data_IF_615184537270
#
_entry.id   IF_615184537270
#
_cell.length_a   1.000
_cell.length_b   1.000
_cell.length_c   1.000
_cell.angle_alpha   90.00
_cell.angle_beta   90.00
_cell.angle_gamma   90.00
#
_symmetry.space_group_name_H-M   'P 1'
#
loop_
_entity.id
_entity.type
_entity.pdbx_description
1 polymer ?
#
# COMPACT_ATOMS: atom_id res chain seq x y z
N UNK A 1 -5.00 -15.22 13.11
CA UNK A 1 -4.65 -15.16 11.61
C UNK A 1 -4.98 -13.92 11.34
N UNK A 2 -4.14 -13.25 10.35
CA UNK A 2 -3.72 -11.71 10.36
C UNK A 2 -5.36 -10.91 9.87
N UNK A 3 -6.46 -11.87 9.32
CA UNK A 3 -8.32 -11.26 9.17
C UNK A 3 -8.86 -11.31 10.91
N UNK A 4 -8.16 -11.62 11.54
CA UNK A 4 -9.00 -12.07 12.39
C UNK A 4 -8.50 -10.47 13.76
N UNK A 5 -7.08 -10.48 13.25
CA UNK A 5 -6.44 -9.52 13.71
C UNK A 5 -6.84 -8.22 13.53
N UNK A 6 -7.14 -7.98 11.96
CA UNK A 6 -7.61 -6.98 10.90
C UNK A 6 -8.43 -7.07 10.15
N UNK A 7 -9.61 -7.05 10.81
CA UNK A 7 -11.31 -7.48 10.02
C UNK A 7 -11.45 -6.10 8.73
N UNK A 8 -10.30 -5.11 9.08
CA UNK A 8 -10.97 -4.50 7.79
C UNK A 8 -9.43 -4.34 6.58
N UNK A 9 -9.08 -5.58 6.60
CA UNK A 9 -7.76 -5.73 5.49
C UNK A 9 -8.84 -6.26 4.22
N UNK A 10 -8.25 -6.14 3.32
CA UNK A 10 -9.26 -6.52 1.99
C UNK A 10 -8.11 -6.11 0.76
N UNK A 11 -7.99 -7.30 -0.05
CA UNK A 11 -7.91 -7.05 -1.42
C UNK A 11 -8.59 -6.79 -2.34
N UNK A 12 -8.36 -5.91 -3.59
CA UNK A 12 -9.30 -5.60 -3.84
C UNK A 12 -8.13 -5.30 -5.48
N UNK A 13 -9.46 -5.56 -6.68
CA UNK A 13 -9.22 -6.06 -7.95
C UNK A 13 -9.52 -4.70 -8.86
N UNK A 14 -8.97 -4.29 -9.90
CA UNK A 14 -9.93 -3.19 -10.90
C UNK A 14 -10.19 -1.97 -9.45
N UNK A 15 -9.63 -1.27 -8.52
CA UNK A 15 -10.08 -0.51 -8.22
C UNK A 15 -10.02 0.79 -8.28
N UNK A 16 -10.93 2.08 -8.77
CA UNK A 16 -10.80 3.10 -9.28
C UNK A 16 -10.27 4.57 -8.58
N UNK A 17 -9.02 4.36 -8.90
CA UNK A 17 -7.53 5.52 -7.99
C UNK A 17 -7.31 6.89 -9.24
N UNK A 18 -8.36 7.65 -8.76
CA UNK A 18 -8.29 9.10 -9.48
C UNK A 18 -7.55 10.22 -8.43
N UNK A 19 -6.63 10.54 -8.79
CA UNK A 19 -6.30 11.76 -7.75
C UNK A 19 -5.50 12.66 -8.75
N UNK A 20 -4.76 13.58 -8.14
CA UNK A 20 -4.44 14.91 -9.32
C UNK A 20 -3.51 14.82 -9.84
N UNK A 21 -2.73 13.85 -10.16
CA UNK A 21 -1.64 13.72 -11.25
C UNK A 21 -1.71 12.07 -12.29
N UNK A 22 -2.53 11.57 -11.41
CA UNK A 22 -3.21 10.27 -12.26
C UNK A 22 -4.49 9.66 -12.07
N UNK A 23 -5.18 8.92 -12.62
CA UNK A 23 -6.82 8.14 -12.96
C UNK A 23 -6.50 7.11 -13.52
N UNK A 24 -7.63 6.24 -13.01
CA UNK A 24 -7.71 4.83 -13.50
C UNK A 24 -7.44 3.70 -12.45
N UNK A 25 -7.49 2.42 -13.04
CA UNK A 25 -7.73 1.57 -12.14
C UNK A 25 -6.49 0.77 -12.03
N UNK A 26 -6.37 0.48 -10.86
CA UNK A 26 -5.44 -0.60 -10.30
C UNK A 26 -5.51 -1.80 -10.19
N UNK A 27 -4.30 -2.15 -10.96
CA UNK A 27 -4.27 -3.95 -11.01
C UNK A 27 -4.92 -4.94 -9.81
N UNK A 28 -4.30 -4.17 -8.40
CA UNK A 28 -4.47 -4.71 -7.30
C UNK A 28 -4.01 -3.71 -5.96
N UNK A 29 -5.06 -3.68 -5.01
CA UNK A 29 -4.64 -2.98 -4.11
C UNK A 29 -5.36 -3.57 -2.66
N UNK A 30 -4.14 -3.35 -1.84
CA UNK A 30 -4.64 -4.25 -0.27
C UNK A 30 -4.67 -2.98 0.43
N UNK A 31 -6.17 -2.69 1.12
CA UNK A 31 -6.48 -1.71 1.59
C UNK A 31 -6.32 -2.45 3.23
N UNK A 32 -6.09 -1.52 4.19
CA UNK A 32 -6.85 -1.67 5.57
C UNK A 32 -7.44 -0.40 6.33
N UNK A 33 -9.16 -0.93 6.19
CA UNK A 33 -10.06 -0.04 6.34
C UNK A 33 -10.26 1.06 4.85
N UNK A 34 -9.47 2.15 5.06
CA UNK A 34 -9.38 3.05 4.04
C UNK A 34 -8.16 3.57 3.55
N UNK A 35 -7.05 3.10 4.11
CA UNK A 35 -5.83 2.79 3.60
C UNK A 35 -5.65 2.28 2.83
N UNK A 36 -4.71 2.29 1.58
CA UNK A 36 -4.55 2.00 0.64
C UNK A 36 -2.51 1.63 1.16
N UNK A 37 -2.55 0.44 1.22
CA UNK A 37 -0.94 -0.28 2.01
C UNK A 37 -0.23 -0.23 1.24
N UNK A 38 -0.60 -0.97 0.01
CA UNK A 38 -0.04 -1.83 -1.20
C UNK A 38 -0.82 -1.62 -2.02
N UNK A 39 0.05 -1.06 -3.30
CA UNK A 39 -0.39 -1.21 -4.56
C UNK A 39 0.04 -1.87 -5.42
N UNK A 40 -0.61 -2.99 -6.51
CA UNK A 40 -0.09 -3.55 -7.42
C UNK A 40 -0.20 -3.05 -8.58
N UNK A 41 1.20 -3.60 -9.25
CA UNK A 41 0.75 -2.89 -10.98
C UNK A 41 1.59 -4.82 -11.56
N UNK A 42 0.96 -4.95 -12.46
CA UNK A 42 1.08 -6.62 -12.91
C UNK A 42 1.44 -5.88 -14.24
N UNK A 43 2.71 -6.53 -15.02
CA UNK A 43 3.02 -5.95 -16.93
C UNK A 43 3.60 -7.62 -17.05
N UNK A 44 3.47 -7.60 -18.60
CA UNK A 44 3.88 -8.50 -19.34
C UNK A 44 5.37 -8.79 -19.29
N UNK A 45 6.26 -7.50 -19.44
CA UNK A 45 7.60 -7.02 -19.83
C UNK A 45 8.14 -5.96 -19.37
N UNK A 46 7.54 -4.87 -19.33
CA UNK A 46 7.83 -3.42 -19.22
C UNK A 46 7.84 -2.94 -17.57
N UNK A 47 9.00 -3.79 -16.85
CA UNK A 47 8.98 -2.88 -15.41
C UNK A 47 9.12 -1.51 -15.33
N UNK A 48 9.88 -0.74 -16.36
CA UNK A 48 9.77 0.38 -16.08
C UNK A 48 8.57 1.07 -16.15
N UNK A 49 7.80 1.23 -17.19
CA UNK A 49 6.34 1.60 -17.06
C UNK A 49 5.79 1.35 -16.23
N UNK A 50 5.73 -0.22 -15.62
CA UNK A 50 5.00 -0.10 -14.35
C UNK A 50 5.57 0.49 -13.56
N UNK A 51 6.77 0.78 -12.86
CA UNK A 51 7.44 1.56 -11.76
C UNK A 51 6.97 3.11 -12.19
N UNK A 52 7.29 3.21 -13.52
CA UNK A 52 6.50 4.39 -13.35
C UNK A 52 4.83 5.35 -12.85
N UNK A 53 4.05 3.95 -13.97
CA UNK A 53 2.63 4.23 -12.94
C UNK A 53 2.47 3.57 -11.76
N UNK A 54 3.10 2.90 -11.56
CA UNK A 54 3.35 2.44 -9.84
C UNK A 54 3.42 3.88 -8.93
N UNK A 55 4.54 4.78 -9.51
CA UNK A 55 4.50 6.19 -8.78
C UNK A 55 3.38 6.95 -8.83
N UNK A 56 2.68 7.07 -9.72
CA UNK A 56 1.69 7.80 -9.69
C UNK A 56 0.45 7.53 -9.30
N UNK A 57 -0.01 6.13 -9.13
CA UNK A 57 -0.54 5.78 -8.07
C UNK A 57 0.07 6.01 -6.62
N UNK A 58 1.03 5.39 -6.10
CA UNK A 58 1.44 6.14 -5.03
C UNK A 58 1.14 7.22 -4.59
N UNK A 59 1.87 8.03 -5.27
CA UNK A 59 0.92 9.54 -4.93
C UNK A 59 -0.38 9.67 -4.65
N UNK A 60 -1.02 9.25 -5.97
CA UNK A 60 -2.48 9.32 -5.56
C UNK A 60 -2.77 8.60 -4.04
N UNK A 61 -2.34 7.87 -3.55
CA UNK A 61 -2.69 7.02 -2.38
C UNK A 61 -2.44 8.13 -1.05
N UNK A 62 -1.01 8.63 -1.65
CA UNK A 62 -0.80 9.72 -0.28
C UNK A 62 -1.58 10.53 -0.47
N UNK A 63 -2.10 11.32 -1.10
CA UNK A 63 -2.82 12.57 -1.38
C UNK A 63 -4.57 11.83 -0.97
N UNK A 64 -4.77 11.06 -0.86
CA UNK A 64 -5.73 9.94 -0.36
C UNK A 64 -5.66 10.43 0.79
N UNK A 65 -5.06 10.11 1.85
CA UNK A 65 -4.07 10.22 2.99
C UNK A 65 -3.84 11.68 3.80
N UNK A 66 -3.52 12.56 2.96
CA UNK A 66 -2.62 13.76 3.25
C UNK A 66 -4.37 14.49 3.49
N UNK A 67 -5.29 14.25 2.66
CA UNK A 67 -6.36 15.55 2.39
C UNK A 67 -7.36 15.13 3.71
N UNK A 68 -7.05 13.82 4.54
CA UNK A 68 -7.74 13.50 5.81
C UNK A 68 -7.71 14.22 6.90
N UNK A 69 -6.29 14.67 7.42
CA UNK A 69 -5.99 15.11 8.67
C UNK A 69 -5.19 16.61 8.40
N UNK A 70 -5.57 17.77 8.66
CA UNK A 70 -5.19 19.14 8.29
C UNK A 70 -3.89 19.48 9.24
N UNK A 71 -4.09 18.82 10.77
CA UNK A 71 -3.41 18.67 11.87
C UNK A 71 -2.22 18.46 12.49
N UNK A 72 -2.23 16.97 11.35
CA UNK A 72 -0.89 15.55 11.70
C UNK A 72 -1.25 15.51 10.48
N UNK A 73 0.51 15.65 10.14
CA UNK A 73 1.05 15.09 8.69
C UNK A 73 1.83 13.49 9.17
N UNK A 74 1.68 12.56 9.66
CA UNK A 74 2.08 11.63 9.97
C UNK A 74 3.28 11.32 8.73
N UNK A 75 4.55 10.42 9.09
CA UNK A 75 5.11 10.07 8.11
C UNK A 75 4.54 8.77 7.58
N UNK A 76 3.56 8.28 6.97
CA UNK A 76 2.45 7.72 5.99
C UNK A 76 3.62 6.87 4.96
N UNK A 77 3.90 5.58 5.26
CA UNK A 77 4.83 4.66 4.00
C UNK A 77 3.56 3.89 3.41
N UNK A 78 3.87 4.28 1.57
CA UNK A 78 2.72 3.61 0.95
C UNK A 78 3.63 2.67 0.31
N UNK A 79 3.32 1.90 0.00
CA UNK A 79 4.29 0.59 -0.94
C UNK A 79 3.49 0.25 -2.25
N UNK A 80 4.63 0.09 -3.08
CA UNK A 80 4.29 -0.12 -4.57
C UNK A 80 5.05 -1.47 -5.02
N UNK A 81 4.00 -2.64 -5.68
CA UNK A 81 4.90 -3.75 -6.14
C UNK A 81 4.79 -3.14 -7.72
N UNK A 82 5.60 -4.17 -8.22
CA UNK A 82 5.52 -4.17 -9.56
C UNK A 82 6.00 -5.21 -10.37
N UNK A 83 5.55 -5.85 -11.11
CA UNK A 83 5.87 -7.37 -11.20
C UNK A 83 5.51 -7.47 -12.63
N UNK A 84 6.33 -8.68 -13.47
CA UNK A 84 6.03 -9.57 -14.45
C UNK A 84 5.66 -10.78 -14.11
N UNK A 85 5.31 -11.36 -12.74
CA UNK A 85 5.60 -12.66 -12.59
C UNK A 85 7.04 -13.08 -12.41
N UNK A 86 7.94 -12.87 -13.54
CA UNK A 86 9.22 -12.85 -13.13
C UNK A 86 10.00 -12.28 -12.31
N UNK A 87 10.01 -11.18 -12.14
CA UNK A 87 10.84 -9.84 -12.02
C UNK A 87 9.69 -8.96 -11.36
N UNK A 88 10.31 -8.59 -10.02
CA UNK A 88 9.77 -8.24 -8.83
C UNK A 88 10.78 -6.55 -8.50
N UNK A 89 9.88 -5.85 -8.51
CA UNK A 89 10.34 -4.49 -7.82
C UNK A 89 9.23 -3.88 -6.34
N UNK A 90 10.05 -3.49 -5.79
CA UNK A 90 9.37 -2.94 -4.39
C UNK A 90 9.72 -1.64 -4.36
N UNK A 91 8.91 -0.60 -3.86
CA UNK A 91 8.56 1.30 -3.98
C UNK A 91 8.08 1.30 -2.51
N UNK A 92 8.38 2.01 -1.94
CA UNK A 92 8.35 3.18 -0.96
C UNK A 92 8.17 4.12 -0.98
N UNK A 93 7.05 4.78 -0.79
CA UNK A 93 6.79 6.21 -0.96
C UNK A 93 6.46 6.74 0.55
N UNK A 94 7.32 7.82 1.15
CA UNK A 94 7.31 8.05 2.04
C UNK A 94 7.28 9.87 2.39
N UNK A 95 6.24 10.12 3.27
CA UNK A 95 6.07 11.48 3.71
C UNK A 95 5.34 12.62 2.48
N UNK A 96 5.32 14.05 2.59
CA UNK A 96 4.94 14.81 1.57
C UNK A 96 5.65 15.55 1.69
N UNK A 97 4.96 16.44 0.05
CA UNK A 97 5.93 17.71 -0.06
C UNK A 97 7.40 18.07 -0.06
N UNK A 98 8.27 18.53 1.50
CA UNK A 98 9.33 18.63 1.36
C UNK A 98 9.71 17.39 1.93
N UNK A 99 9.56 16.68 2.66
CA UNK A 99 10.35 15.35 3.13
C UNK A 99 9.58 14.51 2.79
N UNK A 100 9.68 14.62 0.88
CA UNK A 100 9.06 13.47 0.13
C UNK A 100 10.64 12.41 0.11
N UNK A 101 10.09 10.96 0.55
CA UNK A 101 11.36 10.25 -0.05
C UNK A 101 10.99 8.90 -0.64
N UNK A 102 11.52 8.51 -2.03
CA UNK A 102 11.04 7.18 -3.06
C UNK A 102 12.24 6.76 -2.56
N UNK A 103 12.21 5.11 -2.05
CA UNK A 103 12.87 4.08 -2.37
C UNK A 103 12.04 3.18 -3.41
N UNK A 104 13.26 2.50 -4.50
CA UNK A 104 12.88 1.35 -5.30
C UNK A 104 14.05 0.65 -5.01
N UNK A 105 13.57 -0.46 -4.89
CA UNK A 105 14.71 -2.16 -4.76
C UNK A 105 15.26 -2.36 -5.91
N UNK A 106 16.38 -3.32 -5.71
CA UNK A 106 16.88 -3.80 -7.16
C UNK A 106 15.52 -4.86 -7.65
N UNK A 107 16.26 -5.31 -9.06
CA UNK A 107 15.41 -6.10 -9.03
C UNK A 107 15.26 -7.70 -8.72
N UNK A 108 14.41 -8.43 -8.34
CA UNK A 108 14.60 -9.43 -7.41
C UNK A 108 13.50 -10.68 -8.70
N UNK A 109 14.57 -11.81 -8.80
CA UNK A 109 14.04 -12.81 -9.70
C UNK A 109 13.66 -13.46 -9.27
N UNK A 110 12.21 -13.94 -9.47
CA UNK A 110 11.50 -15.25 -9.20
C UNK A 110 10.99 -15.72 -10.19
N UNK A 111 12.14 -17.39 -10.52
CA UNK A 111 11.82 -18.15 -11.66
C UNK A 111 11.01 -19.19 -10.43
N UNK A 112 9.80 -19.70 -10.50
CA UNK A 112 8.91 -20.39 -10.03
C UNK A 112 9.06 -22.04 -10.29
N UNK A 113 10.50 -22.58 -10.06
CA UNK A 113 11.46 -23.37 -10.06
C UNK A 113 10.89 -24.40 -8.56
N UNK A 114 11.38 -25.83 -8.50
CA UNK A 114 11.11 -26.71 -7.57
C UNK A 114 11.52 -25.85 -6.12
N UNK A 115 12.49 -25.48 -5.97
CA UNK A 115 13.02 -24.64 -4.77
C UNK A 115 12.04 -24.00 -4.03
N UNK A 116 11.55 -23.02 -4.70
CA UNK A 116 10.64 -21.82 -3.94
C UNK A 116 11.43 -20.94 -3.36
N UNK A 117 12.55 -20.86 -3.41
CA UNK A 117 13.49 -20.12 -2.34
C UNK A 117 12.88 -18.40 -2.99
N UNK A 118 12.91 -17.69 -3.86
CA UNK A 118 12.61 -16.91 -4.68
C UNK A 118 11.24 -16.64 -4.42
N UNK A 119 10.50 -17.63 -4.52
CA UNK A 119 8.87 -16.95 -4.61
C UNK A 119 9.07 -16.82 -2.90
N UNK A 120 9.48 -17.40 -1.76
CA UNK A 120 9.65 -17.15 -0.65
C UNK A 120 10.10 -15.97 0.14
N UNK A 121 11.49 -15.49 -0.57
CA UNK A 121 12.08 -13.49 -0.83
C UNK A 121 10.91 -12.84 -0.77
N UNK A 122 10.24 -13.03 -2.18
CA UNK A 122 9.19 -12.40 -2.90
C UNK A 122 8.20 -12.26 -1.83
N UNK A 123 7.61 -13.59 -0.91
CA UNK A 123 6.41 -13.33 0.00
C UNK A 123 7.11 -13.35 1.36
N UNK A 124 7.93 -13.31 1.67
CA UNK A 124 8.81 -12.44 2.72
C UNK A 124 8.96 -11.04 2.86
N UNK A 125 9.13 -10.45 1.63
CA UNK A 125 9.14 -9.19 1.72
C UNK A 125 7.37 -8.72 1.39
N UNK A 126 6.56 -9.20 1.02
CA UNK A 126 5.57 -8.63 1.30
C UNK A 126 4.46 -9.12 2.39
N UNK A 127 4.89 -10.05 3.51
CA UNK A 127 4.59 -10.19 4.70
C UNK A 127 5.25 -9.21 5.65
N UNK A 128 6.04 -8.80 5.39
CA UNK A 128 6.80 -7.34 6.05
C UNK A 128 6.31 -6.33 5.65
N UNK A 129 5.70 -6.03 4.63
CA UNK A 129 5.50 -4.68 4.34
C UNK A 129 3.75 -4.51 4.76
N UNK A 130 3.25 -5.49 4.98
CA UNK A 130 1.79 -5.83 5.59
C UNK A 130 1.92 -6.13 7.10
N UNK A 131 2.50 -6.61 7.94
CA UNK A 131 3.16 -6.69 9.01
C UNK A 131 3.42 -5.41 9.64
N UNK A 132 4.08 -4.08 8.99
CA UNK A 132 5.00 -2.91 9.13
C UNK A 132 3.80 -2.18 9.37
N UNK A 133 2.54 -1.85 8.52
CA UNK A 133 1.44 -1.36 8.00
C UNK A 133 0.48 -1.61 9.09
N UNK A 134 -0.09 -2.97 9.14
CA UNK A 134 -0.98 -2.94 10.05
C UNK A 134 -0.49 -2.83 11.81
N UNK A 135 0.95 -3.18 11.84
CA UNK A 135 1.24 -2.60 13.06
C UNK A 135 0.92 -0.70 13.65
N UNK A 136 1.52 -0.27 12.61
CA UNK A 136 1.56 1.48 12.00
C UNK A 136 -0.24 1.57 12.76
N UNK A 137 -0.96 0.94 11.93
CA UNK A 137 -2.36 1.21 12.07
C UNK A 137 -2.72 0.97 13.10
N UNK A 138 -2.67 -0.21 13.98
CA UNK A 138 -2.75 -0.31 15.39
C UNK A 138 -2.46 0.26 16.13
N UNK A 139 -1.38 0.95 16.59
CA UNK A 139 -0.42 1.74 17.59
C UNK A 139 -1.48 3.45 17.07
N UNK A 140 -1.80 4.16 15.82
CA UNK A 140 -2.83 4.50 15.65
C UNK A 140 -4.52 4.98 16.28
N UNK A 141 -4.71 3.33 16.08
CA UNK A 141 -6.43 2.90 16.74
C UNK A 141 -6.34 3.40 17.91
N UNK A 142 -4.77 2.37 18.61
CA UNK A 142 -4.81 2.81 20.21
C UNK A 142 -4.46 4.05 20.76
N UNK A 143 -4.21 4.77 20.15
CA UNK A 143 -3.61 6.63 20.60
C UNK A 143 -5.21 7.10 20.59
N UNK A 144 -5.67 6.85 19.34
CA UNK A 144 -7.42 7.65 19.31
C UNK A 144 -8.27 6.83 19.62
N UNK A 145 -8.09 5.39 20.31
CA UNK A 145 -9.22 5.38 21.88
C UNK A 145 -8.49 5.82 22.90
N UNK A 146 -7.12 6.51 23.27
CA UNK A 146 -6.57 7.08 24.16
C UNK A 146 -7.23 8.34 24.17
N UNK A 147 -7.44 8.69 23.28
CA UNK A 147 -7.93 10.46 22.99
C UNK A 147 -9.08 10.47 23.15
N UNK A 148 -10.61 9.31 23.00
CA UNK A 148 -11.17 9.52 22.27
C UNK A 148 -11.88 10.16 21.37
N UNK A 149 -11.41 9.59 20.55
CA UNK A 149 -11.68 9.93 19.18
C UNK A 149 -12.01 8.83 18.65
N UNK A 150 -12.21 7.96 19.11
CA UNK A 150 -12.12 5.95 18.54
C UNK A 150 -13.78 6.18 17.13
N UNK A 151 -14.62 6.93 17.28
CA UNK A 151 -15.50 7.38 16.41
C UNK A 151 -15.22 7.66 14.82
N UNK A 152 -14.11 8.58 15.15
CA UNK A 152 -13.22 9.16 13.81
C UNK A 152 -12.87 7.71 12.70
N UNK A 153 -12.59 6.95 12.72
CA UNK A 153 -11.90 5.77 12.26
C UNK A 153 -12.89 4.57 11.92
N UNK A 154 -14.10 4.39 12.57
CA UNK A 154 -14.96 3.47 12.76
C UNK A 154 -16.51 4.14 12.20
N UNK A 155 -16.70 5.31 12.25
CA UNK A 155 -17.82 6.05 11.60
C UNK A 155 -18.10 6.02 9.89
N UNK A 156 -16.45 6.10 9.46
CA UNK A 156 -16.34 6.38 8.21
C UNK A 156 -16.27 4.54 7.46
N UNK A 157 -16.27 3.49 8.32
CA UNK A 157 -16.18 2.43 7.01
C UNK A 157 -17.74 2.17 6.82
N UNK A 158 -18.89 2.57 6.69
CA UNK A 158 -20.05 2.05 7.13
C UNK A 158 -20.95 3.04 5.77
N UNK A 159 -20.30 3.70 4.85
CA UNK A 159 -21.40 4.81 4.46
C UNK A 159 -21.00 5.20 2.87
N UNK A 160 -21.02 3.49 2.41
CA UNK A 160 -21.04 3.37 1.00
C UNK A 160 -21.64 1.71 1.08
N UNK A 161 -23.09 1.78 1.20
CA UNK A 161 -23.85 0.64 0.66
C UNK A 161 -24.39 1.34 -0.78
#
# INVERSE_FOLDING_TARGET
MLREDYPTLQLRVDEDFDGSRGYGFLDYVILLGFLAILVTEAKTEDIQKGVTQNLVQLHTAAEKLGKRKREEKPNINVYGIVTTGLSWRFVRWSGFEENLSIEISEVISCEYGNDMKQAKEVLSIISGILQSQANFYNERRVRARSDGREDDLQLRTSTRA
#
